data_IF_716938455333
#
_entry.id   IF_716938455333
#
_cell.length_a   1.000
_cell.length_b   1.000
_cell.length_c   1.000
_cell.angle_alpha   90.00
_cell.angle_beta   90.00
_cell.angle_gamma   90.00
#
_symmetry.space_group_name_H-M   'P 1'
#
loop_
_entity.id
_entity.type
_entity.pdbx_description
1 polymer ?
#
# COMPACT_ATOMS: atom_id res chain seq x y z
N UNK A 1 20.78 -13.86 22.91
CA UNK A 1 20.10 -12.50 22.39
C UNK A 1 19.07 -12.57 21.85
N UNK A 2 17.92 -12.76 21.22
CA UNK A 2 17.14 -13.07 20.70
C UNK A 2 17.47 -12.43 18.95
N UNK A 3 17.78 -13.55 18.03
CA UNK A 3 18.00 -12.58 16.63
C UNK A 3 16.55 -12.94 16.01
N UNK A 4 15.58 -13.30 16.87
CA UNK A 4 14.37 -13.53 16.44
C UNK A 4 13.52 -12.31 16.40
N UNK A 5 13.43 -11.26 17.09
CA UNK A 5 12.52 -10.06 16.86
C UNK A 5 12.26 -9.80 15.21
N UNK A 6 13.48 -9.90 14.73
CA UNK A 6 13.31 -9.09 13.03
C UNK A 6 12.60 -9.65 12.23
N UNK A 7 13.07 -11.27 12.50
CA UNK A 7 12.06 -12.04 10.90
C UNK A 7 10.98 -12.55 11.94
N UNK A 8 10.48 -12.36 12.70
CA UNK A 8 8.98 -11.97 13.18
C UNK A 8 8.19 -10.75 12.82
N UNK A 9 9.19 -9.38 13.04
CA UNK A 9 8.15 -8.26 12.44
C UNK A 9 7.90 -8.46 10.45
N UNK A 10 9.32 -8.82 9.88
CA UNK A 10 9.71 -8.97 8.95
C UNK A 10 8.19 -10.14 8.17
N UNK A 11 7.77 -11.45 9.06
CA UNK A 11 7.12 -11.65 8.37
C UNK A 11 5.74 -10.98 8.98
N UNK A 12 5.50 -10.24 9.96
CA UNK A 12 3.95 -9.47 9.96
C UNK A 12 3.77 -8.34 9.06
N UNK A 13 4.87 -8.39 8.40
CA UNK A 13 4.95 -6.83 7.74
C UNK A 13 4.40 -7.25 6.73
N UNK A 14 4.83 -8.28 6.03
CA UNK A 14 4.71 -9.24 4.91
C UNK A 14 3.54 -10.00 4.82
N UNK A 15 2.78 -10.33 5.41
CA UNK A 15 1.32 -10.50 5.79
C UNK A 15 0.61 -9.53 5.61
N UNK A 16 0.52 -8.56 6.38
CA UNK A 16 -0.15 -7.31 6.51
C UNK A 16 -0.03 -6.83 5.02
N UNK A 17 0.55 -6.63 4.29
CA UNK A 17 0.91 -6.62 2.56
C UNK A 17 0.23 -7.22 1.56
N UNK A 18 -0.02 -8.84 2.25
CA UNK A 18 -0.93 -9.93 1.54
C UNK A 18 -2.81 -9.37 1.89
N UNK A 19 -2.66 -9.01 2.92
CA UNK A 19 -3.99 -8.68 3.73
C UNK A 19 -4.61 -7.66 2.98
N UNK A 20 -3.76 -6.34 2.70
CA UNK A 20 -4.58 -5.36 2.26
C UNK A 20 -4.34 -5.91 0.35
N UNK A 21 -3.95 -6.49 -0.16
CA UNK A 21 -4.50 -7.16 -1.33
C UNK A 21 -5.68 -7.70 -1.23
N UNK A 22 -5.76 -8.82 -0.71
CA UNK A 22 -6.87 -9.42 -0.24
C UNK A 22 -8.18 -8.61 0.11
N UNK A 23 -8.09 -7.67 1.09
CA UNK A 23 -9.03 -6.73 1.33
C UNK A 23 -9.15 -5.93 0.14
N UNK A 24 -8.39 -5.32 -0.47
CA UNK A 24 -8.77 -4.46 -1.59
C UNK A 24 -9.20 -5.11 -2.32
N UNK A 25 -8.80 -6.41 -2.96
CA UNK A 25 -9.47 -6.76 -4.23
C UNK A 25 -11.17 -7.36 -3.68
N UNK A 26 -11.13 -8.01 -2.76
CA UNK A 26 -12.91 -7.80 -1.81
C UNK A 26 -13.63 -7.14 -1.77
N UNK A 27 -13.00 -6.38 -1.72
CA UNK A 27 -14.30 -5.09 -1.27
C UNK A 27 -14.81 -4.57 -2.53
N UNK A 28 -14.01 -4.58 -3.79
CA UNK A 28 -14.14 -4.42 -5.21
C UNK A 28 -15.69 -4.72 -5.14
N UNK A 29 -15.18 -6.13 -5.55
CA UNK A 29 -16.17 -7.59 -5.22
C UNK A 29 -17.44 -7.11 -4.13
N UNK A 30 -17.60 -6.92 -3.01
CA UNK A 30 -18.35 -6.86 -2.43
C UNK A 30 -19.12 -5.74 -2.55
N UNK A 31 -18.37 -4.43 -2.65
CA UNK A 31 -19.18 -3.34 -3.29
C UNK A 31 -20.23 -3.97 -4.72
N UNK A 32 -19.42 -4.21 -5.58
CA UNK A 32 -20.49 -4.77 -7.15
C UNK A 32 -21.35 -5.50 -6.60
N UNK A 33 -21.15 -6.45 -5.77
CA UNK A 33 -22.31 -7.28 -5.28
C UNK A 33 -23.48 -6.91 -4.80
N UNK A 34 -23.56 -5.04 -4.18
CA UNK A 34 -24.34 -4.62 -3.39
C UNK A 34 -24.14 -4.58 -2.23
N UNK A 35 -23.06 -5.37 -1.48
CA UNK A 35 -23.16 -5.98 -0.22
C UNK A 35 -22.12 -4.33 0.35
N UNK A 36 -22.48 -3.72 0.48
CA UNK A 36 -22.11 -2.41 0.88
C UNK A 36 -21.30 -2.51 2.52
N UNK A 37 -22.04 -3.70 3.38
CA UNK A 37 -21.53 -3.29 4.64
C UNK A 37 -20.22 -3.83 4.98
N UNK A 38 -19.90 -4.91 4.01
CA UNK A 38 -18.78 -5.94 4.06
C UNK A 38 -17.97 -5.67 3.06
N UNK A 39 -18.00 -4.49 2.20
CA UNK A 39 -17.10 -4.01 1.53
C UNK A 39 -16.61 -2.55 2.26
N UNK A 40 -17.85 -1.86 3.58
CA UNK A 40 -16.77 -0.82 4.76
C UNK A 40 -16.30 -1.86 5.06
N UNK A 41 -16.42 -3.11 5.98
CA UNK A 41 -15.56 -3.86 6.54
C UNK A 41 -14.10 -4.10 6.29
N UNK A 42 -14.07 -4.86 4.94
CA UNK A 42 -13.18 -4.83 4.15
C UNK A 42 -12.19 -3.92 3.90
N UNK A 43 -12.53 -2.52 4.21
CA UNK A 43 -11.41 -1.44 3.66
C UNK A 43 -11.02 -0.77 5.29
N UNK A 44 -11.86 -0.98 5.90
CA UNK A 44 -11.16 -0.28 7.81
C UNK A 44 -10.25 -1.76 7.63
N UNK A 45 -10.44 -3.33 7.61
CA UNK A 45 -9.28 -3.85 7.75
C UNK A 45 -7.71 -3.49 6.98
N UNK A 46 -8.33 -3.37 5.47
CA UNK A 46 -7.48 -2.49 4.47
C UNK A 46 -6.74 -1.59 5.31
N UNK A 47 -7.08 -0.46 5.34
CA UNK A 47 -6.68 0.76 6.24
C UNK A 47 -6.00 0.74 7.55
N UNK A 48 -6.42 -0.70 8.26
CA UNK A 48 -5.39 -1.09 9.37
C UNK A 48 -4.65 -1.62 8.72
N UNK A 49 -4.43 -2.30 8.05
CA UNK A 49 -3.26 -3.55 6.85
C UNK A 49 -2.54 -1.83 6.42
N UNK A 50 -2.56 -0.85 5.98
CA UNK A 50 -1.99 0.17 5.62
C UNK A 50 -0.84 0.69 7.01
N UNK A 51 -1.69 1.47 8.14
CA UNK A 51 -1.13 1.11 9.08
C UNK A 51 -0.26 0.43 9.43
N UNK A 52 -0.35 -0.60 9.64
CA UNK A 52 0.93 -1.50 10.13
C UNK A 52 1.79 -2.25 9.49
N UNK A 53 1.60 -1.84 8.26
CA UNK A 53 2.87 -2.14 6.73
C UNK A 53 3.78 -0.91 7.13
N UNK A 54 2.75 0.62 7.16
CA UNK A 54 3.34 1.44 7.49
C UNK A 54 5.01 1.64 8.34
N UNK A 55 4.64 1.17 9.34
CA UNK A 55 4.98 1.45 11.24
C UNK A 55 5.91 0.36 10.85
N UNK A 56 5.70 -1.32 10.68
CA UNK A 56 6.74 -2.11 10.89
C UNK A 56 7.57 -2.14 10.10
N UNK A 57 7.49 -1.42 8.62
CA UNK A 57 8.86 -1.18 7.62
C UNK A 57 9.63 0.16 8.07
N UNK A 58 8.76 1.10 8.73
CA UNK A 58 9.66 1.88 9.26
C UNK A 58 10.61 1.64 10.26
N UNK A 59 10.44 0.44 11.51
CA UNK A 59 10.74 -0.16 12.51
C UNK A 59 11.97 -0.84 12.01
N UNK A 60 11.92 -1.49 10.79
CA UNK A 60 12.54 -2.41 9.66
C UNK A 60 13.95 -1.76 8.97
N UNK A 61 13.55 -0.82 8.23
CA UNK A 61 14.11 0.19 7.62
C UNK A 61 14.84 1.55 8.13
N UNK A 62 14.73 1.77 8.87
CA UNK A 62 14.93 2.99 9.27
C UNK A 62 16.07 3.13 9.71
N UNK A 63 17.07 2.12 10.19
CA UNK A 63 18.48 2.44 9.95
C UNK A 63 19.29 2.16 8.95
N UNK A 64 18.68 2.10 7.77
CA UNK A 64 18.91 2.13 6.19
C UNK A 64 19.34 3.34 5.81
N UNK A 65 17.31 4.24 6.12
CA UNK A 65 17.12 5.70 5.58
C UNK A 65 16.33 6.42 6.64
N UNK A 66 16.33 6.53 7.26
CA UNK A 66 15.71 7.26 8.62
C UNK A 66 14.28 8.32 7.87
N UNK A 67 14.97 9.30 6.94
CA UNK A 67 14.10 9.77 6.17
C UNK A 67 12.70 9.21 5.49
N UNK A 68 13.27 8.82 4.49
CA UNK A 68 12.41 7.82 3.42
C UNK A 68 11.65 6.93 4.22
N UNK A 69 12.23 5.71 5.19
CA UNK A 69 11.31 4.96 5.90
C UNK A 69 10.05 5.96 6.66
N UNK A 70 10.37 6.93 7.28
CA UNK A 70 9.35 7.86 7.60
C UNK A 70 8.18 8.65 6.63
N UNK A 71 9.09 8.77 5.83
CA UNK A 71 8.24 9.22 4.80
C UNK A 71 7.09 8.29 4.20
N UNK A 72 7.94 6.98 4.02
CA UNK A 72 6.77 5.93 3.47
C UNK A 72 5.38 5.55 4.84
N UNK A 73 6.07 5.25 6.25
CA UNK A 73 4.85 5.38 6.90
C UNK A 73 3.74 6.45 6.86
N UNK A 74 4.21 7.56 7.22
CA UNK A 74 3.60 8.68 6.74
C UNK A 74 2.33 8.23 5.59
N UNK A 75 2.96 8.24 3.92
CA UNK A 75 2.27 8.20 3.20
C UNK A 75 1.15 7.31 3.51
N UNK A 76 1.67 6.06 4.17
CA UNK A 76 0.46 4.96 4.46
C UNK A 76 -0.34 5.23 5.35
N UNK A 77 0.26 6.17 6.24
CA UNK A 77 -0.91 6.29 7.34
C UNK A 77 -1.97 7.71 6.11
N UNK A 78 -1.35 8.33 5.76
CA UNK A 78 -2.46 9.23 4.58
C UNK A 78 -3.14 7.93 3.95
N UNK A 79 -2.85 7.25 3.27
CA UNK A 79 -3.19 6.33 2.26
C UNK A 79 -4.59 5.67 2.87
N UNK A 80 -4.25 5.71 4.58
CA UNK A 80 -5.42 4.82 5.52
C UNK A 80 -6.61 5.32 5.74
N UNK A 81 -6.10 7.01 5.82
CA UNK A 81 -7.04 8.13 6.31
C UNK A 81 -7.76 8.54 4.94
N UNK A 82 -7.13 8.47 3.71
CA UNK A 82 -8.00 8.67 2.43
C UNK A 82 -9.11 7.72 2.15
N UNK A 83 -8.98 5.99 2.50
CA UNK A 83 -9.70 4.65 2.55
C UNK A 83 -10.65 5.04 3.36
N UNK A 84 -10.73 5.20 4.70
CA UNK A 84 -11.41 5.46 5.61
C UNK A 84 -12.76 6.79 5.07
N UNK A 85 -12.34 7.64 4.74
CA UNK A 85 -12.86 8.90 4.38
C UNK A 85 -13.55 8.39 3.41
N UNK A 86 -13.51 7.80 2.35
CA UNK A 86 -13.91 7.38 1.32
C UNK A 86 -15.43 5.96 1.71
N UNK A 87 -14.73 5.24 2.53
CA UNK A 87 -15.60 4.62 3.77
C UNK A 87 -17.23 5.26 3.91
N UNK A 88 -16.58 6.16 4.67
CA UNK A 88 -17.38 6.79 5.40
C UNK A 88 -19.12 7.21 4.73
N UNK A 89 -18.86 7.88 3.17
CA UNK A 89 -20.09 7.90 2.60
C UNK A 89 -21.10 6.49 2.35
N UNK A 90 -20.20 5.67 2.05
CA UNK A 90 -20.81 4.15 1.80
C UNK A 90 -21.68 3.56 2.76
N UNK A 91 -20.38 3.76 4.34
CA UNK A 91 -21.52 3.53 5.51
C UNK A 91 -22.64 4.51 5.48
N UNK A 92 -22.46 5.99 5.14
CA UNK A 92 -23.85 6.81 5.61
C UNK A 92 -25.34 6.19 4.51
N UNK A 93 -25.13 5.44 3.70
CA UNK A 93 -26.28 5.41 2.57
C UNK A 93 -26.41 3.76 3.25
N UNK A 94 -26.12 2.95 4.21
CA UNK A 94 -26.64 2.18 4.84
C UNK A 94 -28.18 2.78 5.89
N UNK A 95 -27.41 3.93 6.92
CA UNK A 95 -28.44 4.71 7.90
C UNK A 95 -29.63 5.57 6.83
N UNK A 96 -29.19 5.83 6.06
CA UNK A 96 -30.33 6.51 5.17
C UNK A 96 -30.84 5.42 4.36
N UNK A 97 -30.92 4.67 4.57
CA UNK A 97 -31.40 3.57 3.60
C UNK A 97 -31.65 3.58 1.88
N UNK A 98 -30.57 4.07 1.62
CA UNK A 98 -30.27 5.03 -0.41
C UNK A 98 -29.62 3.82 -0.61
N UNK A 99 -30.56 2.81 -1.27
CA UNK A 99 -29.79 1.67 -2.30
C UNK A 99 -29.80 1.83 -3.81
N UNK A 100 -30.22 3.19 -4.24
CA UNK A 100 -30.14 4.30 -5.62
C UNK A 100 -30.65 5.58 -5.89
N UNK A 101 -30.55 5.81 -6.57
CA UNK A 101 -31.34 7.30 -6.40
C UNK A 101 -29.52 8.15 -6.25
N UNK A 102 -30.05 9.71 -6.51
CA UNK A 102 -28.86 10.90 -6.21
C UNK A 102 -27.70 10.63 -4.58
N UNK A 103 -28.48 10.11 -3.91
CA UNK A 103 -27.61 10.46 -2.74
C UNK A 103 -26.63 8.75 -3.24
N UNK A 104 -27.09 8.11 -3.18
CA UNK A 104 -26.18 6.95 -3.78
C UNK A 104 -25.13 6.87 -4.80
N UNK A 105 -25.70 7.62 -6.20
CA UNK A 105 -24.24 8.66 -6.97
C UNK A 105 -23.16 9.22 -6.16
N UNK A 106 -24.08 10.14 -5.45
CA UNK A 106 -23.11 11.05 -4.63
C UNK A 106 -21.88 10.11 -4.25
N UNK A 107 -22.77 9.18 -2.58
CA UNK A 107 -21.86 8.54 -2.41
C UNK A 107 -20.89 7.89 -3.30
N UNK A 108 -21.05 7.07 -3.76
CA UNK A 108 -20.22 6.41 -5.61
C UNK A 108 -19.14 7.25 -5.76
N UNK A 109 -19.56 8.20 -6.28
CA UNK A 109 -18.53 9.21 -6.86
C UNK A 109 -17.59 10.01 -5.58
N UNK A 110 -18.40 10.34 -4.23
CA UNK A 110 -17.23 10.42 -3.23
C UNK A 110 -16.36 9.35 -2.73
N UNK A 111 -16.47 8.12 -2.71
CA UNK A 111 -15.78 6.71 -2.48
C UNK A 111 -14.70 6.44 -3.97
N UNK A 112 -15.00 6.86 -5.02
CA UNK A 112 -14.51 6.84 -6.29
C UNK A 112 -13.27 7.85 -6.33
N UNK A 113 -13.52 8.97 -5.70
CA UNK A 113 -12.35 9.83 -5.60
C UNK A 113 -12.06 9.89 -4.67
N UNK A 114 -12.02 9.29 -3.51
CA UNK A 114 -11.08 9.05 -2.70
C UNK A 114 -10.28 7.15 -2.87
N UNK A 115 -10.62 6.79 -3.82
CA UNK A 115 -10.07 5.54 -4.11
C UNK A 115 -9.15 5.93 -5.02
N UNK A 116 -8.95 6.94 -6.28
CA UNK A 116 -7.84 7.68 -7.25
C UNK A 116 -6.88 8.47 -6.25
N UNK A 117 -7.45 9.48 -4.73
CA UNK A 117 -6.50 9.50 -4.27
C UNK A 117 -5.81 9.06 -3.45
N UNK A 118 -6.12 8.00 -3.16
CA UNK A 118 -5.55 6.90 -1.77
C UNK A 118 -5.07 5.67 -2.59
N UNK A 119 -5.95 4.82 -3.04
CA UNK A 119 -5.84 3.40 -3.42
C UNK A 119 -4.91 3.96 -5.12
N UNK A 120 -4.94 4.99 -5.46
CA UNK A 120 -4.22 5.63 -6.70
C UNK A 120 -3.10 6.78 -6.35
N UNK A 121 -2.83 7.74 -6.50
CA UNK A 121 -1.63 8.81 -5.90
C UNK A 121 -1.25 8.16 -4.89
N UNK A 122 -2.08 7.99 -3.88
CA UNK A 122 -0.95 8.14 -2.45
C UNK A 122 -0.23 6.87 -2.54
N UNK A 123 -0.88 5.97 -3.16
CA UNK A 123 0.01 4.62 -3.02
C UNK A 123 1.15 5.00 -4.33
N UNK A 124 1.12 5.48 -5.33
CA UNK A 124 1.77 5.44 -6.34
C UNK A 124 3.01 6.03 -5.62
N UNK A 125 3.39 7.34 -4.93
CA UNK A 125 4.24 7.94 -4.33
C UNK A 125 4.97 7.02 -3.14
N UNK A 126 3.86 6.10 -2.64
CA UNK A 126 4.43 5.32 -1.59
C UNK A 126 5.36 4.14 -1.98
N UNK A 127 5.01 3.74 -2.78
CA UNK A 127 5.87 2.45 -3.92
C UNK A 127 7.17 2.94 -3.90
N UNK A 128 7.03 4.19 -5.16
CA UNK A 128 8.27 5.23 -5.48
C UNK A 128 9.58 5.29 -4.04
N UNK A 129 8.84 5.89 -2.79
CA UNK A 129 9.60 5.96 -2.09
C UNK A 129 10.11 4.47 -1.38
N UNK A 130 9.32 3.71 -0.98
CA UNK A 130 9.31 2.47 -0.76
C UNK A 130 10.87 2.22 -2.04
N UNK A 131 10.52 1.69 -3.51
CA UNK A 131 11.62 1.02 -4.06
C UNK A 131 12.66 1.65 -4.25
N UNK A 132 13.10 2.88 -3.90
CA UNK A 132 13.97 3.96 -3.76
C UNK A 132 14.90 3.59 -2.04
N UNK A 133 14.01 3.33 -1.04
CA UNK A 133 14.96 2.39 -0.09
C UNK A 133 15.25 1.00 0.16
N UNK A 134 14.38 0.55 -0.87
CA UNK A 134 14.97 -0.95 -1.01
C UNK A 134 16.08 -0.97 -2.12
N UNK A 135 16.22 -0.13 -2.79
CA UNK A 135 17.02 -0.17 -3.67
C UNK A 135 18.68 0.51 -2.91
N UNK A 136 18.51 1.49 -2.14
CA UNK A 136 19.76 1.76 -1.86
C UNK A 136 20.18 0.97 -0.66
N UNK A 137 19.28 0.74 0.51
CA UNK A 137 19.40 -0.48 1.42
C UNK A 137 19.96 -1.89 0.89
N UNK A 138 19.65 -2.17 -0.37
CA UNK A 138 19.80 -3.53 -0.41
C UNK A 138 19.02 -4.83 0.10
N UNK A 139 17.86 -4.71 1.17
CA UNK A 139 17.70 -5.59 1.43
C UNK A 139 16.98 -6.62 1.17
N UNK A 140 16.53 -6.45 0.23
CA UNK A 140 16.01 -7.08 -0.79
C UNK A 140 16.49 -7.05 -2.34
N UNK A 141 16.28 -8.20 -2.95
CA UNK A 141 17.24 -8.59 -4.77
C UNK A 141 16.47 -7.02 -5.32
N UNK A 142 17.42 -6.71 -6.12
CA UNK A 142 17.56 -5.58 -6.73
C UNK A 142 16.69 -5.21 -7.80
N UNK A 143 15.90 -6.35 -8.55
CA UNK A 143 15.17 -6.59 -9.31
C UNK A 143 13.72 -5.93 -8.58
N UNK A 144 13.32 -6.42 -7.54
CA UNK A 144 12.20 -6.08 -6.76
C UNK A 144 12.34 -4.58 -6.36
N UNK A 145 13.51 -3.95 -5.89
CA UNK A 145 13.70 -2.83 -5.85
C UNK A 145 13.30 -1.77 -7.36
N UNK A 146 13.96 -2.43 -8.20
CA UNK A 146 13.26 -1.63 -9.74
C UNK A 146 12.07 -2.29 -10.11
N UNK A 147 11.45 -2.95 -9.65
CA UNK A 147 10.17 -2.76 -9.69
C UNK A 147 9.21 -2.02 -8.93
N UNK A 148 9.14 -2.30 -7.48
CA UNK A 148 8.64 -0.59 -7.22
C UNK A 148 8.85 0.55 -7.78
N UNK A 149 10.45 1.08 -8.26
CA UNK A 149 10.77 1.96 -8.52
C UNK A 149 9.96 2.49 -9.47
N UNK A 150 10.15 1.37 -11.36
CA UNK A 150 9.20 1.50 -12.33
C UNK A 150 7.41 1.90 -12.49
N UNK A 151 7.34 0.51 -11.37
CA UNK A 151 5.58 0.01 -10.79
C UNK A 151 5.23 1.92 -10.84
N UNK A 152 5.56 1.98 -9.59
CA UNK A 152 5.20 3.51 -8.75
C UNK A 152 4.99 4.60 -9.87
N UNK A 153 6.28 4.55 -10.55
CA UNK A 153 6.29 6.08 -11.39
C UNK A 153 5.37 5.67 -12.77
N UNK A 154 4.80 4.56 -13.36
CA UNK A 154 3.99 4.39 -14.56
C UNK A 154 2.78 4.28 -14.05
N UNK A 155 2.30 3.76 -12.29
CA UNK A 155 1.12 3.82 -11.95
C UNK A 155 0.91 5.25 -11.56
N UNK A 156 1.51 6.02 -11.03
CA UNK A 156 1.43 7.65 -10.69
C UNK A 156 1.04 8.47 -11.94
N UNK A 157 2.19 7.85 -13.18
CA UNK A 157 1.89 8.37 -14.29
C UNK A 157 0.41 8.61 -15.02
N UNK A 158 -0.30 7.51 -14.66
CA UNK A 158 -1.29 6.85 -15.21
C UNK A 158 -2.54 7.60 -14.72
N UNK A 159 -2.51 7.61 -12.65
CA UNK A 159 -3.60 8.17 -11.84
C UNK A 159 -3.50 9.96 -11.77
N UNK A 160 -2.28 10.33 -12.65
CA UNK A 160 -2.10 11.72 -12.59
C UNK A 160 -3.07 11.93 -14.73
N UNK A 161 -2.84 10.67 -15.33
CA UNK A 161 -3.72 11.14 -16.28
C UNK A 161 -5.22 11.13 -16.00
N UNK A 162 -5.53 10.38 -15.46
CA UNK A 162 -7.13 9.85 -14.80
C UNK A 162 -7.37 11.15 -13.96
N UNK A 163 -6.88 12.09 -13.19
CA UNK A 163 -7.09 13.01 -12.59
C UNK A 163 -7.46 14.19 -13.51
N UNK A 164 -6.49 14.46 -14.44
CA UNK A 164 -6.86 15.34 -15.93
C UNK A 164 -7.60 14.73 -16.89
N UNK A 165 -8.41 13.77 -16.62
CA UNK A 165 -9.32 13.40 -17.74
C UNK A 165 -8.80 13.05 -19.26
N UNK A 166 -7.43 12.82 -19.37
CA UNK A 166 -6.88 12.44 -19.97
C UNK A 166 -6.87 10.67 -20.81
N UNK A 167 -7.67 9.99 -19.44
CA UNK A 167 -7.64 8.51 -19.69
C UNK A 167 -8.60 8.42 -19.00
N UNK A 168 -9.68 7.13 -18.86
CA UNK A 168 -10.80 6.99 -18.55
C UNK A 168 -10.58 6.17 -16.64
N UNK A 169 -11.31 6.98 -16.21
CA UNK A 169 -11.37 6.27 -14.79
C UNK A 169 -11.45 5.06 -14.36
N UNK A 170 -10.46 4.25 -13.84
CA UNK A 170 -10.52 2.89 -13.82
C UNK A 170 -10.68 2.02 -14.95
N UNK A 171 -9.99 2.49 -16.20
CA UNK A 171 -10.14 1.65 -17.46
C UNK A 171 -9.20 0.82 -17.58
N UNK A 172 -8.92 0.16 -19.11
CA UNK A 172 -8.15 -1.08 -18.93
C UNK A 172 -6.65 -0.73 -19.08
N UNK A 173 -6.53 0.65 -19.49
CA UNK A 173 -5.14 1.26 -19.37
C UNK A 173 -4.92 1.22 -18.07
N UNK A 174 -5.80 2.12 -17.55
CA UNK A 174 -5.26 2.22 -15.75
C UNK A 174 -4.98 1.22 -14.99
N UNK A 175 -5.63 -0.15 -15.48
CA UNK A 175 -5.66 -1.30 -14.94
C UNK A 175 -4.32 -1.68 -14.96
N UNK A 176 -3.72 -1.93 -16.64
CA UNK A 176 -2.19 -2.65 -17.16
C UNK A 176 -1.37 -1.79 -16.07
N UNK A 177 -1.48 -0.16 -16.07
CA UNK A 177 -0.35 0.28 -15.66
C UNK A 177 -0.35 0.09 -14.18
N UNK A 178 -1.19 -0.49 -13.58
CA UNK A 178 -0.88 -0.92 -12.17
C UNK A 178 -0.39 -2.14 -11.97
N UNK A 179 -0.32 -2.88 -12.77
CA UNK A 179 -0.08 -4.11 -12.77
C UNK A 179 1.74 -4.36 -12.19
N UNK A 180 2.67 -3.85 -12.63
CA UNK A 180 3.82 -3.42 -11.95
C UNK A 180 4.06 -3.67 -10.45
N UNK A 181 3.03 -2.42 -9.89
CA UNK A 181 2.88 -2.22 -8.66
C UNK A 181 2.22 -3.35 -7.68
N UNK A 182 1.19 -4.01 -8.61
CA UNK A 182 0.84 -5.12 -7.98
C UNK A 182 2.16 -6.16 -7.90
N UNK A 183 2.43 -6.50 -8.63
CA UNK A 183 3.75 -7.57 -8.90
C UNK A 183 4.59 -6.95 -7.76
N UNK A 184 5.14 -5.94 -7.45
CA UNK A 184 6.07 -5.72 -6.87
C UNK A 184 5.42 -6.06 -5.28
N UNK A 185 4.15 -5.49 -4.66
CA UNK A 185 4.00 -5.46 -3.46
C UNK A 185 3.19 -7.23 -2.90
N UNK A 186 2.76 -8.36 -3.86
CA UNK A 186 3.17 -9.29 -3.76
C UNK A 186 4.03 -10.62 -4.04
N UNK A 187 5.20 -9.26 -4.31
CA UNK A 187 6.55 -10.33 -4.10
C UNK A 187 7.03 -9.63 -3.17
N UNK A 188 7.17 -8.38 -2.80
CA UNK A 188 7.82 -7.84 -1.54
C UNK A 188 7.35 -8.95 -0.34
N UNK A 189 5.59 -9.15 -0.16
CA UNK A 189 5.03 -9.72 0.59
C UNK A 189 5.47 -11.21 0.95
N UNK A 190 5.84 -11.63 -0.17
CA UNK A 190 5.96 -13.27 -0.23
C UNK A 190 7.53 -13.03 0.12
N UNK A 191 8.55 -12.58 -0.10
CA UNK A 191 9.91 -12.86 -0.09
C UNK A 191 10.36 -12.40 1.77
N UNK A 192 9.44 -10.90 2.05
CA UNK A 192 9.18 -10.61 3.67
C UNK A 192 8.87 -12.31 4.48
N UNK A 193 7.55 -12.83 4.30
CA UNK A 193 7.41 -14.09 4.73
C UNK A 193 8.32 -15.12 4.73
N UNK A 194 8.88 -15.63 3.54
CA UNK A 194 10.09 -16.45 3.37
C UNK A 194 11.29 -16.12 3.71
N UNK A 195 11.81 -15.19 3.43
CA UNK A 195 12.81 -15.06 3.57
C UNK A 195 13.59 -13.55 4.77
N UNK A 196 13.01 -12.42 4.68
CA UNK A 196 13.13 -11.72 5.64
C UNK A 196 13.78 -10.48 4.96
N UNK A 197 13.79 -9.42 5.49
CA UNK A 197 15.22 -8.39 4.87
C UNK A 197 16.48 -9.11 5.21
N UNK A 198 17.50 -8.50 4.24
CA UNK A 198 18.84 -8.75 4.59
C UNK A 198 19.49 -7.47 5.13
N UNK A 199 19.80 -8.54 6.57
CA UNK A 199 20.86 -8.01 7.46
C UNK A 199 22.20 -7.45 6.34
N UNK A 200 22.77 -6.45 6.73
CA UNK A 200 23.95 -5.36 6.64
C UNK A 200 24.70 -5.89 7.68
N UNK A 201 25.75 -6.82 8.26
CA UNK A 201 26.61 -6.67 8.98
C UNK A 201 27.06 -5.45 8.07
N UNK A 202 27.34 -4.19 9.36
CA UNK A 202 28.47 -3.48 8.44
C UNK A 202 29.85 -4.44 9.11
N UNK A 203 30.80 -4.58 8.17
CA UNK A 203 31.62 -4.75 8.77
C UNK A 203 32.62 -4.05 10.11
N UNK A 204 32.21 -3.92 11.47
CA UNK A 204 32.62 -3.40 12.36
C UNK A 204 33.90 -3.99 12.51
N UNK A 205 35.12 -3.62 12.38
CA UNK A 205 36.50 -3.64 12.23
C UNK A 205 36.71 -3.73 13.97
N UNK A 206 36.83 -5.72 14.20
CA UNK A 206 37.41 -5.29 15.89
C UNK A 206 38.73 -4.58 15.48
N UNK A 207 38.74 -3.82 16.15
CA UNK A 207 39.76 -3.27 16.28
C UNK A 207 40.32 -3.68 17.49
N UNK A 208 40.71 -4.76 18.16
CA UNK A 208 41.34 -5.14 19.25
C UNK A 208 42.49 -3.94 19.10
N UNK A 209 42.10 -3.06 20.24
CA UNK A 209 43.52 -2.06 20.55
C UNK A 209 44.66 -3.25 21.51
N UNK A 210 46.13 -3.20 21.75
CA UNK A 210 46.63 -3.47 22.16
C UNK A 210 46.75 -3.22 24.42
#
# INVERSE_FOLDING_TARGET
MSHYAPRQHARAAGILYLVTHVTSVAAVVAYGAGRVPAGVTLELALALGCVGTGVLLWHLLRTSGQVRAATFAALRGVEAAVIVAGALPMLATMWVHAAAGPSWELAKSMHTASFLLGQGLVISVNTIVLGWLLWDSRSVPRALAVLGLAGGSLVLASNLSQLWGVIPLNGAVAGAAALPVFAFEIWLAIYLIARGLRSHARAGASVRLP
#
